data_IF_572141061212
#
_entry.id   IF_572141061212
#
_cell.length_a   1.000
_cell.length_b   1.000
_cell.length_c   1.000
_cell.angle_alpha   90.00
_cell.angle_beta   90.00
_cell.angle_gamma   90.00
#
_symmetry.space_group_name_H-M   'P 1'
#
loop_
_entity.id
_entity.type
_entity.pdbx_description
1 polymer ?
#
# COMPACT_ATOMS: atom_id res chain seq x y z
N UNK A 1 -10.12 -64.23 25.79
CA UNK A 1 -11.17 -64.87 26.33
C UNK A 1 -11.29 -64.46 28.43
N UNK A 2 -12.76 -63.73 28.73
CA UNK A 2 -13.48 -64.23 28.48
C UNK A 2 -14.48 -62.73 28.99
N UNK A 3 -15.20 -62.57 28.35
CA UNK A 3 -17.04 -62.49 27.97
C UNK A 3 -17.30 -62.22 29.92
N UNK A 4 -18.14 -61.22 29.72
CA UNK A 4 -19.51 -60.95 30.37
C UNK A 4 -20.30 -59.80 30.03
N UNK A 5 -21.52 -60.78 29.37
CA UNK A 5 -22.42 -60.20 29.13
C UNK A 5 -23.66 -60.05 30.46
N UNK A 6 -24.30 -58.42 30.73
CA UNK A 6 -25.60 -58.59 31.01
C UNK A 6 -26.46 -57.57 30.49
N UNK A 7 -27.81 -58.07 29.83
CA UNK A 7 -28.72 -57.31 29.51
C UNK A 7 -29.67 -57.60 30.57
N UNK A 8 -29.91 -55.89 30.82
CA UNK A 8 -31.40 -56.24 31.37
C UNK A 8 -32.17 -54.54 30.78
N UNK A 9 -33.00 -54.00 29.91
CA UNK A 9 -34.59 -54.63 30.47
C UNK A 9 -35.82 -53.82 30.55
N UNK A 10 -35.96 -52.78 29.74
CA UNK A 10 -37.28 -52.39 29.86
C UNK A 10 -38.19 -51.64 30.88
N UNK A 11 -38.13 -50.03 30.46
CA UNK A 11 -40.08 -49.88 30.60
C UNK A 11 -40.23 -48.76 29.52
N UNK A 12 -41.14 -48.85 28.85
CA UNK A 12 -41.82 -47.74 28.33
C UNK A 12 -42.66 -46.56 28.59
N UNK A 13 -42.82 -45.58 28.26
CA UNK A 13 -44.04 -45.05 28.08
C UNK A 13 -44.07 -44.08 26.98
N UNK A 14 -44.62 -43.85 26.23
CA UNK A 14 -44.82 -43.10 25.00
C UNK A 14 -45.47 -41.71 25.63
N UNK A 15 -45.13 -40.67 25.23
CA UNK A 15 -46.31 -39.37 25.14
C UNK A 15 -45.90 -38.22 23.62
N UNK A 16 -46.65 -38.13 22.70
CA UNK A 16 -47.04 -36.76 22.41
C UNK A 16 -46.53 -35.97 22.18
N UNK A 17 -45.32 -35.30 20.66
CA UNK A 17 -45.91 -34.04 20.09
C UNK A 17 -44.90 -34.23 18.59
N UNK A 18 -46.01 -34.48 17.66
CA UNK A 18 -45.19 -34.09 16.35
C UNK A 18 -45.20 -32.40 16.42
N UNK A 19 -43.84 -31.46 15.97
CA UNK A 19 -44.42 -30.53 15.49
C UNK A 19 -42.57 -30.20 14.58
N UNK A 20 -42.77 -29.79 13.36
CA UNK A 20 -42.53 -30.43 11.90
C UNK A 20 -40.79 -29.58 11.68
N UNK A 21 -40.30 -30.61 10.96
CA UNK A 21 -39.02 -30.57 10.86
C UNK A 21 -38.71 -29.19 9.77
N UNK A 22 -38.17 -28.61 10.56
CA UNK A 22 -37.69 -27.24 9.49
C UNK A 22 -35.71 -27.55 8.84
N UNK A 23 -36.27 -27.60 7.75
CA UNK A 23 -35.00 -28.05 6.92
C UNK A 23 -34.34 -26.31 6.76
N UNK A 24 -33.18 -26.38 7.52
CA UNK A 24 -32.13 -25.19 7.35
C UNK A 24 -31.35 -25.71 6.65
N UNK A 25 -31.75 -25.13 4.99
CA UNK A 25 -31.01 -24.94 3.62
C UNK A 25 -29.65 -24.71 4.26
N UNK A 26 -28.52 -24.93 3.47
CA UNK A 26 -27.47 -25.06 3.06
C UNK A 26 -27.28 -23.01 2.64
N UNK A 27 -26.59 -22.33 3.59
CA UNK A 27 -26.40 -21.36 3.40
C UNK A 27 -24.69 -21.59 2.62
N UNK A 28 -24.58 -22.04 1.84
CA UNK A 28 -23.09 -22.32 1.31
C UNK A 28 -22.58 -20.64 0.71
N UNK A 29 -22.44 -19.67 1.69
CA UNK A 29 -21.59 -18.53 1.47
C UNK A 29 -20.00 -18.48 0.28
N UNK A 30 -21.11 -18.65 -1.04
CA UNK A 30 -20.22 -18.59 -2.15
C UNK A 30 -18.69 -17.26 -1.68
N UNK A 31 -17.54 -17.29 -2.03
CA UNK A 31 -16.52 -16.52 -1.59
C UNK A 31 -16.45 -15.75 -3.22
N UNK A 32 -17.40 -15.40 -3.57
CA UNK A 32 -17.50 -14.91 -4.63
C UNK A 32 -17.73 -13.60 -4.37
N UNK A 33 -18.42 -12.89 -2.75
CA UNK A 33 -19.41 -11.66 -2.85
C UNK A 33 -18.28 -10.39 -1.82
N UNK A 34 -16.94 -10.85 -1.90
CA UNK A 34 -16.37 -9.94 -1.50
C UNK A 34 -15.68 -8.57 -2.13
N UNK A 35 -16.54 -8.71 -3.69
CA UNK A 35 -15.95 -8.00 -4.52
C UNK A 35 -16.88 -6.37 -4.60
N UNK A 36 -18.03 -6.77 -3.96
CA UNK A 36 -18.58 -5.33 -4.05
C UNK A 36 -18.59 -4.49 -2.81
N UNK A 37 -18.17 -2.97 -3.00
CA UNK A 37 -18.78 -1.92 -2.07
C UNK A 37 -17.33 -1.27 -1.38
N UNK A 38 -16.21 -1.02 -2.71
CA UNK A 38 -15.05 -0.39 -1.56
C UNK A 38 -15.65 0.86 -1.59
N UNK A 39 -15.52 1.71 -0.72
CA UNK A 39 -15.83 3.02 0.04
C UNK A 39 -15.26 4.38 -1.40
N UNK A 40 -15.80 4.85 -0.98
CA UNK A 40 -15.14 6.14 -2.62
C UNK A 40 -13.34 6.97 -1.64
N UNK A 41 -13.74 6.56 -0.21
CA UNK A 41 -12.21 7.03 -0.41
C UNK A 41 -11.21 5.91 -0.67
N UNK A 42 -11.53 4.31 0.08
CA UNK A 42 -10.44 3.63 -0.64
C UNK A 42 -10.65 3.63 -2.38
N UNK A 43 -11.24 3.86 -2.97
CA UNK A 43 -11.60 4.43 -4.59
C UNK A 43 -10.00 5.24 -4.92
N UNK A 44 -10.20 6.40 -4.25
CA UNK A 44 -9.26 7.73 -4.17
C UNK A 44 -8.13 7.19 -3.40
N UNK A 45 -7.95 6.49 -2.81
CA UNK A 45 -6.44 5.70 -2.18
C UNK A 45 -5.73 4.75 -3.24
N UNK A 46 -6.52 4.27 -4.54
CA UNK A 46 -6.50 3.01 -5.24
C UNK A 46 -5.70 4.32 -6.35
N UNK A 47 -6.41 5.45 -6.67
CA UNK A 47 -6.11 6.10 -7.62
C UNK A 47 -4.71 6.91 -7.56
N UNK A 48 -4.48 7.91 -6.53
CA UNK A 48 -3.28 8.02 -6.42
C UNK A 48 -2.40 7.12 -6.20
N UNK A 49 -2.36 5.64 -5.64
CA UNK A 49 -1.27 4.94 -5.64
C UNK A 49 -1.33 4.64 -6.67
N UNK A 50 -1.60 4.05 -8.16
CA UNK A 50 -1.62 4.19 -9.33
C UNK A 50 -1.11 5.42 -10.31
N UNK A 51 -1.44 6.61 -9.76
CA UNK A 51 -0.68 7.99 -10.28
C UNK A 51 0.65 7.92 -9.64
N UNK A 52 0.92 7.37 -8.69
CA UNK A 52 2.50 7.55 -8.24
C UNK A 52 3.32 6.36 -8.60
N UNK A 53 2.36 5.31 -8.63
CA UNK A 53 3.14 4.22 -9.27
C UNK A 53 3.66 4.44 -10.94
N UNK A 54 2.98 5.18 -11.96
CA UNK A 54 3.12 5.60 -13.04
C UNK A 54 4.44 6.54 -13.03
N UNK A 55 4.00 7.81 -12.18
CA UNK A 55 4.98 8.37 -12.17
C UNK A 55 6.61 8.48 -11.77
N UNK A 56 6.66 7.18 -10.91
CA UNK A 56 7.89 7.02 -10.46
C UNK A 56 8.68 5.72 -11.12
N UNK A 57 7.62 4.82 -12.46
CA UNK A 57 7.67 4.26 -13.02
C UNK A 57 8.88 5.29 -14.24
N UNK A 58 8.20 5.90 -14.71
CA UNK A 58 8.55 6.54 -16.04
C UNK A 58 9.56 7.08 -15.75
N UNK A 59 10.06 7.38 -14.00
CA UNK A 59 11.53 7.99 -13.99
C UNK A 59 12.72 7.16 -13.96
N UNK A 60 12.15 4.94 -14.09
CA UNK A 60 13.36 4.33 -14.50
C UNK A 60 13.68 4.25 -13.55
N UNK A 61 14.98 2.55 -13.52
CA UNK A 61 15.82 2.39 -12.76
C UNK A 61 16.90 2.81 -12.98
N UNK A 62 18.00 3.13 -11.55
CA UNK A 62 19.10 3.45 -11.78
C UNK A 62 19.98 2.48 -12.28
N UNK A 63 20.89 3.12 -13.29
CA UNK A 63 22.17 1.95 -14.08
C UNK A 63 22.31 1.18 -13.25
N UNK A 64 22.24 -0.27 -13.77
CA UNK A 64 22.30 -1.72 -12.69
C UNK A 64 21.60 -1.80 -11.75
N UNK A 65 20.51 -1.63 -11.75
CA UNK A 65 19.26 -1.85 -10.88
C UNK A 65 18.31 -2.93 -11.71
N UNK A 66 17.65 -3.89 -10.59
CA UNK A 66 16.70 -4.13 -11.43
C UNK A 66 15.35 -3.89 -10.42
N UNK A 67 15.07 -3.05 -10.24
CA UNK A 67 14.38 -2.40 -9.40
C UNK A 67 14.41 -0.97 -9.13
N UNK A 68 12.84 -0.14 -8.96
CA UNK A 68 13.44 1.05 -8.90
C UNK A 68 13.23 1.61 -7.61
N UNK A 69 14.34 2.65 -7.64
CA UNK A 69 14.21 3.23 -6.25
C UNK A 69 14.56 4.93 -6.06
N UNK A 70 13.56 5.54 -6.00
CA UNK A 70 13.09 7.20 -5.97
C UNK A 70 13.15 7.50 -4.34
N UNK A 71 13.61 8.83 -4.51
CA UNK A 71 13.56 9.68 -2.80
C UNK A 71 13.68 11.02 -3.24
N UNK A 72 12.52 11.18 -2.39
CA UNK A 72 12.02 12.69 -2.61
C UNK A 72 12.26 13.06 -1.02
N UNK A 73 11.81 15.00 -0.90
CA UNK A 73 12.00 15.57 0.12
C UNK A 73 10.70 16.52 -0.38
N UNK A 74 9.45 16.08 0.50
CA UNK A 74 8.70 16.49 0.50
C UNK A 74 7.98 17.67 1.52
N UNK A 75 7.74 18.57 1.89
CA UNK A 75 6.55 18.95 2.99
C UNK A 75 5.27 18.90 2.96
N UNK A 76 4.91 17.57 3.81
CA UNK A 76 3.55 17.23 3.51
C UNK A 76 2.77 17.85 4.89
N UNK A 77 3.51 18.23 6.28
CA UNK A 77 2.86 19.02 7.26
C UNK A 77 2.58 20.26 7.13
N UNK A 78 3.15 20.94 6.54
CA UNK A 78 2.95 22.43 6.23
C UNK A 78 3.84 23.28 7.05
N UNK A 79 4.37 22.58 8.27
CA UNK A 79 5.11 23.24 9.64
C UNK A 79 6.78 22.98 9.31
N UNK A 80 6.59 24.95 8.93
CA UNK A 80 8.00 24.89 8.38
C UNK A 80 9.47 24.77 9.66
N UNK A 81 9.24 24.34 10.52
CA UNK A 81 9.74 23.83 11.99
C UNK A 81 9.57 22.37 11.71
N UNK A 82 9.37 21.80 11.20
CA UNK A 82 9.11 20.13 10.92
C UNK A 82 10.34 20.37 9.40
N UNK A 83 11.56 19.99 8.85
CA UNK A 83 11.75 20.02 8.06
C UNK A 83 10.88 18.97 7.11
N UNK A 84 10.95 18.76 5.51
CA UNK A 84 10.95 18.23 4.94
C UNK A 84 11.02 16.46 5.05
N UNK A 85 9.68 15.87 5.29
CA UNK A 85 9.59 14.58 5.52
C UNK A 85 10.69 13.55 3.84
N UNK A 86 11.56 12.51 4.17
CA UNK A 86 11.78 11.77 2.86
C UNK A 86 10.74 10.99 2.59
N UNK A 87 10.11 10.85 1.22
CA UNK A 87 9.60 9.72 0.86
C UNK A 87 10.27 9.24 0.15
N UNK A 88 10.51 7.64 0.41
CA UNK A 88 11.07 6.29 -0.67
C UNK A 88 10.22 5.86 -1.33
N UNK A 89 9.90 5.63 -2.42
CA UNK A 89 8.89 4.77 -3.55
C UNK A 89 10.32 3.91 -3.81
N UNK A 90 9.80 2.41 -3.89
CA UNK A 90 10.88 1.31 -3.73
C UNK A 90 9.41 0.57 -4.90
N UNK A 91 9.89 0.23 -6.41
CA UNK A 91 8.66 -0.87 -6.49
C UNK A 91 10.22 -1.59 -7.17
N UNK A 92 9.57 -2.84 -6.55
CA UNK A 92 10.05 -4.17 -7.42
C UNK A 92 9.20 -5.24 -7.92
N UNK A 93 9.72 -5.58 -9.07
CA UNK A 93 9.44 -7.11 -9.72
C UNK A 93 9.70 -7.96 -9.31
N UNK A 94 8.47 -8.60 -9.23
CA UNK A 94 7.94 -10.29 -8.75
C UNK A 94 7.22 -11.73 -9.63
N UNK A 95 8.67 -11.69 -10.19
CA UNK A 95 8.01 -12.37 -11.83
C UNK A 95 6.29 -11.82 -12.50
N UNK A 96 5.44 -11.93 -12.17
CA UNK A 96 4.18 -11.47 -12.98
C UNK A 96 3.25 -10.01 -11.90
N UNK A 97 3.73 -9.88 -10.73
CA UNK A 97 3.19 -9.18 -9.73
C UNK A 97 4.36 -8.22 -9.93
N UNK A 98 4.45 -6.52 -9.45
CA UNK A 98 4.85 -5.35 -8.85
C UNK A 98 5.05 -5.17 -7.58
N UNK A 99 5.34 -5.15 -6.52
CA UNK A 99 5.47 -5.14 -5.02
C UNK A 99 5.63 -3.19 -4.92
N UNK A 100 4.56 -2.50 -4.67
CA UNK A 100 5.49 -1.09 -4.72
C UNK A 100 5.42 -0.65 -3.19
N UNK A 101 6.51 -0.28 -2.44
CA UNK A 101 6.59 0.38 -1.20
C UNK A 101 6.78 1.81 -1.11
N UNK A 102 5.90 2.70 -0.40
CA UNK A 102 5.99 3.80 -0.11
C UNK A 102 6.57 3.87 1.46
N UNK A 103 7.39 4.61 1.49
CA UNK A 103 8.01 4.95 3.08
C UNK A 103 8.32 6.23 3.16
N UNK A 104 8.01 6.40 4.85
CA UNK A 104 7.67 7.93 5.33
C UNK A 104 8.64 8.05 6.09
N UNK A 105 9.67 8.92 6.48
CA UNK A 105 10.66 9.32 7.23
C UNK A 105 10.27 10.29 7.67
N UNK A 106 9.96 11.03 9.04
CA UNK A 106 9.72 12.01 9.48
C UNK A 106 10.87 12.36 10.25
N UNK A 107 11.70 13.80 10.14
CA UNK A 107 12.69 14.39 10.87
C UNK A 107 12.82 15.22 11.87
N UNK A 108 13.11 14.97 13.25
CA UNK A 108 12.71 16.51 14.02
C UNK A 108 14.53 17.06 14.05
N UNK A 109 14.30 17.95 13.95
CA UNK A 109 15.54 19.17 14.26
C UNK A 109 15.35 19.54 15.57
N UNK A 110 16.34 19.40 16.46
CA UNK A 110 16.66 19.75 17.96
C UNK A 110 17.00 21.05 17.56
N UNK A 111 16.06 22.06 18.12
CA UNK A 111 16.13 23.33 18.36
C UNK A 111 17.68 24.61 17.86
N UNK A 112 18.69 23.90 18.30
CA UNK A 112 20.19 23.67 19.27
C UNK A 112 21.32 23.12 17.92
N UNK A 113 20.53 21.91 17.33
CA UNK A 113 21.19 21.28 16.68
C UNK A 113 21.16 21.39 15.28
N UNK A 114 22.20 21.29 14.50
CA UNK A 114 21.95 21.02 12.57
C UNK A 114 21.74 19.68 12.22
N UNK A 115 21.79 18.88 13.38
CA UNK A 115 21.69 17.24 12.96
C UNK A 115 20.21 16.87 12.80
N UNK A 116 19.76 16.27 11.96
CA UNK A 116 18.78 15.83 11.51
C UNK A 116 18.55 14.21 11.69
N UNK A 117 17.14 13.93 13.19
CA UNK A 117 17.57 12.52 13.52
C UNK A 117 15.70 11.97 13.01
N UNK A 118 16.27 10.98 12.59
CA UNK A 118 14.83 10.26 12.22
C UNK A 118 13.96 9.60 13.36
N UNK A 119 12.83 10.27 13.30
CA UNK A 119 12.03 10.37 14.64
C UNK A 119 11.17 8.86 14.20
N UNK A 120 10.28 9.12 12.79
CA UNK A 120 9.93 8.00 13.21
C UNK A 120 9.76 7.47 11.44
N UNK A 121 9.65 6.14 11.32
CA UNK A 121 9.38 5.86 9.54
C UNK A 121 8.05 4.67 9.47
N UNK A 122 7.45 4.96 8.51
CA UNK A 122 5.89 4.03 8.31
C UNK A 122 5.96 4.08 7.04
N UNK A 123 4.94 2.99 6.83
CA UNK A 123 4.65 2.74 4.97
C UNK A 123 3.63 2.02 4.55
N UNK A 124 3.37 2.71 3.47
CA UNK A 124 2.17 2.30 2.77
C UNK A 124 3.22 1.20 1.30
N UNK A 125 2.23 0.22 1.76
CA UNK A 125 2.83 -0.91 0.60
C UNK A 125 1.07 -1.23 -0.46
N UNK A 126 2.06 -1.62 -1.66
CA UNK A 126 0.51 -2.04 -2.85
C UNK A 126 1.07 -2.73 -3.54
N UNK A 127 0.22 -3.96 -4.10
CA UNK A 127 0.73 -4.89 -5.27
C UNK A 127 -0.34 -4.60 -6.44
N UNK A 128 0.57 -4.76 -7.83
CA UNK A 128 0.05 -4.75 -8.98
C UNK A 128 -0.03 -6.14 -9.52
N UNK A 129 -0.93 -6.26 -10.11
CA UNK A 129 -1.39 -7.21 -11.19
C UNK A 129 -1.65 -7.07 -12.58
N UNK A 130 -0.80 -6.85 -13.56
CA UNK A 130 -1.33 -6.50 -14.76
C UNK A 130 -1.74 -4.82 -14.87
N UNK A 131 -2.99 -4.75 -14.34
CA UNK A 131 -3.64 -3.65 -14.46
C UNK A 131 -4.23 -3.58 -13.03
N UNK A 132 -4.56 -4.15 -12.14
CA UNK A 132 -5.29 -4.19 -10.78
C UNK A 132 -3.59 -3.86 -10.01
N UNK A 133 -4.71 -3.24 -8.67
CA UNK A 133 -3.39 -2.42 -8.21
C UNK A 133 -4.72 -2.48 -6.55
N UNK A 134 -4.11 -3.08 -5.70
CA UNK A 134 -4.24 -3.57 -4.57
C UNK A 134 -3.47 -3.17 -3.55
N UNK A 135 -4.09 -2.55 -2.12
CA UNK A 135 -3.49 -1.65 -0.88
C UNK A 135 -2.88 -3.36 -0.53
N UNK A 136 -2.14 -3.31 0.10
CA UNK A 136 -1.86 -4.79 0.69
C UNK A 136 -1.48 -4.14 2.72
N UNK A 137 -0.67 -2.91 2.76
CA UNK A 137 -1.20 -2.29 4.25
C UNK A 137 -0.76 -1.43 4.18
N UNK A 138 -0.95 -0.53 5.13
CA UNK A 138 -1.10 0.93 5.60
C UNK A 138 -0.72 1.06 6.95
N UNK A 139 0.48 1.90 7.66
CA UNK A 139 0.84 1.95 8.86
C UNK A 139 0.07 3.26 9.54
N UNK A 140 -1.43 3.72 8.77
CA UNK A 140 -1.65 5.33 8.54
C UNK A 140 -3.22 4.64 8.59
N UNK A 141 -4.43 5.66 8.98
CA UNK A 141 -5.90 5.04 8.70
C UNK A 141 -5.96 5.31 7.14
N UNK A 142 -7.13 4.94 6.68
CA UNK A 142 -7.53 5.02 5.09
C UNK A 142 -7.28 6.78 5.04
N UNK A 143 -8.63 7.62 6.28
CA UNK A 143 -8.25 9.45 5.89
C UNK A 143 -6.86 9.88 5.69
N UNK A 144 -6.03 9.33 6.83
CA UNK A 144 -4.49 10.10 6.93
C UNK A 144 -3.35 9.60 5.20
N UNK A 145 -4.06 8.19 5.30
CA UNK A 145 -3.39 7.24 3.87
C UNK A 145 -3.57 8.30 2.61
N UNK A 146 -5.27 8.67 2.37
CA UNK A 146 -5.66 9.47 1.23
C UNK A 146 -5.07 10.54 0.96
N UNK A 147 -4.90 11.67 2.52
CA UNK A 147 -3.93 12.67 2.39
C UNK A 147 -2.52 12.88 1.91
N UNK A 148 -1.73 11.86 2.72
CA UNK A 148 -0.21 11.51 2.41
C UNK A 148 0.17 11.33 1.00
N UNK A 149 -0.94 10.34 0.78
CA UNK A 149 -0.70 9.54 -0.66
C UNK A 149 -0.90 11.10 -2.13
N UNK A 150 -2.15 11.78 -1.91
CA UNK A 150 -2.42 13.31 -2.77
C UNK A 150 -0.84 14.46 -1.95
N UNK A 151 -0.72 14.92 -1.25
CA UNK A 151 0.58 15.47 -1.26
C UNK A 151 2.06 14.95 -1.54
N UNK A 152 2.18 13.53 -1.49
CA UNK A 152 3.44 12.54 -2.47
C UNK A 152 3.15 13.19 -3.35
N UNK A 153 1.92 12.78 -4.31
CA UNK A 153 1.89 12.83 -5.82
C UNK A 153 1.97 14.37 -6.39
N UNK A 154 1.43 15.33 -5.32
CA UNK A 154 2.09 16.47 -6.17
C UNK A 154 3.81 16.78 -5.75
N UNK A 155 4.25 16.06 -4.34
CA UNK A 155 5.69 16.18 -4.38
C UNK A 155 6.61 15.91 -5.37
N UNK A 156 5.82 14.74 -5.86
CA UNK A 156 6.54 13.92 -6.78
C UNK A 156 6.88 14.71 -8.20
N UNK A 157 5.31 15.40 -8.64
CA UNK A 157 5.19 15.74 -9.58
C UNK A 157 6.02 17.09 -9.75
N UNK A 158 6.22 17.69 -8.77
CA UNK A 158 7.21 18.62 -8.70
C UNK A 158 8.33 18.61 -8.63
N UNK A 159 9.41 17.68 -8.17
CA UNK A 159 10.52 17.30 -8.49
C UNK A 159 10.82 16.92 -9.65
N UNK A 160 10.29 16.05 -10.24
CA UNK A 160 9.96 15.46 -11.34
C UNK A 160 10.19 16.88 -12.51
N UNK A 161 9.56 17.67 -12.34
CA UNK A 161 9.08 19.12 -13.67
C UNK A 161 11.03 19.49 -13.06
N UNK A 162 11.29 20.12 -11.65
CA UNK A 162 12.57 20.65 -11.94
C UNK A 162 13.27 19.45 -11.65
N UNK A 163 13.86 18.53 -12.09
CA UNK A 163 14.78 17.61 -12.99
C UNK A 163 14.86 17.78 -14.18
N UNK A 164 13.32 17.64 -15.00
CA UNK A 164 13.42 17.78 -16.69
C UNK A 164 14.00 19.02 -16.51
N UNK A 165 13.75 19.82 -15.77
CA UNK A 165 14.67 21.33 -16.11
C UNK A 165 16.24 21.35 -16.27
N UNK A 166 16.61 20.76 -14.78
CA UNK A 166 18.29 20.44 -15.06
C UNK A 166 18.76 19.93 -16.30
N UNK A 167 18.11 18.74 -16.73
CA UNK A 167 18.27 17.71 -17.59
C UNK A 167 18.43 18.47 -18.91
N UNK A 168 17.36 19.65 -19.05
CA UNK A 168 17.26 20.22 -20.28
C UNK A 168 18.24 21.45 -20.32
N UNK A 169 18.76 22.34 -19.42
CA UNK A 169 19.39 23.32 -19.14
C UNK A 169 21.46 22.40 -19.29
N UNK A 170 21.66 21.07 -18.84
CA UNK A 170 22.85 20.93 -18.74
C UNK A 170 22.65 20.29 -20.13
N UNK A 171 21.50 19.63 -21.09
CA UNK A 171 21.85 19.68 -22.37
C UNK A 171 22.40 20.58 -23.31
N UNK A 172 21.74 22.04 -22.92
CA UNK A 172 21.64 23.16 -23.94
C UNK A 172 23.48 23.60 -23.99
N UNK A 173 23.86 23.15 -22.14
CA UNK A 173 25.20 23.41 -22.18
C UNK A 173 26.55 22.68 -22.71
N UNK A 174 26.46 21.52 -22.82
CA UNK A 174 26.57 20.35 -23.63
C UNK A 174 26.98 20.68 -25.01
N UNK A 175 25.81 21.54 -25.86
CA UNK A 175 25.59 21.68 -27.05
C UNK A 175 25.97 23.34 -27.64
N UNK A 176 26.71 24.07 -26.62
CA UNK A 176 27.24 25.05 -26.65
C UNK A 176 29.00 24.92 -26.05
N UNK A 177 28.90 24.11 -25.99
CA UNK A 177 30.49 23.51 -25.69
C UNK A 177 31.00 22.38 -26.42
N UNK A 178 31.00 21.75 -27.59
CA UNK A 178 31.15 21.16 -28.44
C UNK A 178 32.37 20.04 -28.17
N UNK A 179 32.35 18.99 -28.74
CA UNK A 179 33.34 18.16 -28.47
C UNK A 179 34.82 18.87 -28.76
N UNK A 180 35.72 18.74 -27.84
CA UNK A 180 37.05 19.16 -28.29
C UNK A 180 38.39 18.11 -29.11
#
# INVERSE_FOLDING_TARGET
>A
MILSLLLVGLTFLANTSLAPFKKNCWATSSPIARAAFSSPLQKKILEHLREIYQEVKEMGPYPGENFIKQEFFIEIDGDRTNKEEQVVVLIQPQLKLEKMLIQITTFSAPKVDTLRLAVSTKKISCALFQKDLALTGSDYSDEQTCQLLEAILKGIRQEKKLLNLIKNKKKKIKISFGPS
#
